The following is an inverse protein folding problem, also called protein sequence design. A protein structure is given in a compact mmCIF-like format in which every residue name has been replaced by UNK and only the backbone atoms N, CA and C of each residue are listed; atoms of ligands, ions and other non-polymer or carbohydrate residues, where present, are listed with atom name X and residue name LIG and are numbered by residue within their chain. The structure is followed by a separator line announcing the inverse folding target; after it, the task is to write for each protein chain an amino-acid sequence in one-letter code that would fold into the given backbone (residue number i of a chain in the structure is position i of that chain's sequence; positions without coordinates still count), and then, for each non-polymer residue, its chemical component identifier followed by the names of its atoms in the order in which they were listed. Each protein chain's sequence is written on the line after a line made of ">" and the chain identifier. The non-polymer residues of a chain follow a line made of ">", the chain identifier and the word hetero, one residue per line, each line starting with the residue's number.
data_IF_256963486455
#
_entry.id   IF_256963486455
#
_cell.length_a   1.000
_cell.length_b   1.000
_cell.length_c   1.000
_cell.angle_alpha   90.00
_cell.angle_beta   90.00
_cell.angle_gamma   90.00
#
_symmetry.space_group_name_H-M   'P 1'
#
loop_
_entity.id
_entity.type
_entity.pdbx_description
1 polymer ?
#
# COMPACT_ATOMS: atom_id res chain seq x y z
N UNK A 1 -20.78 8.70 12.98
CA UNK A 1 -21.53 7.28 13.09
C UNK A 1 -20.15 6.11 13.95
N UNK A 2 -18.87 6.40 12.83
CA UNK A 2 -18.11 5.73 13.30
C UNK A 2 -17.40 5.79 14.58
N UNK A 3 -16.93 6.93 14.87
CA UNK A 3 -15.63 7.63 15.51
C UNK A 3 -16.46 7.30 17.53
N UNK A 4 -17.71 6.86 17.41
CA UNK A 4 -18.03 6.13 18.69
C UNK A 4 -18.45 4.75 19.19
N UNK A 5 -17.84 3.79 18.21
CA UNK A 5 -17.28 2.11 18.34
C UNK A 5 -16.04 2.26 18.07
N UNK A 6 -14.91 2.84 17.69
CA UNK A 6 -13.64 2.30 17.96
C UNK A 6 -13.22 2.45 19.34
N UNK A 7 -12.92 1.05 19.87
CA UNK A 7 -12.43 1.30 20.80
C UNK A 7 -11.11 2.22 21.50
N UNK A 8 -10.84 2.62 22.99
CA UNK A 8 -10.20 4.10 22.69
C UNK A 8 -8.11 2.99 22.71
N UNK A 9 -8.37 2.05 22.75
CA UNK A 9 -7.46 1.14 23.23
C UNK A 9 -7.63 -0.58 22.22
N UNK A 10 -7.06 -0.32 21.01
CA UNK A 10 -6.71 -1.30 20.29
C UNK A 10 -6.12 -2.38 21.04
N UNK A 11 -6.60 -4.02 20.31
CA UNK A 11 -6.39 -5.12 21.24
C UNK A 11 -5.06 -5.70 20.63
N UNK A 12 -4.61 -4.66 20.09
CA UNK A 12 -2.93 -5.39 19.43
C UNK A 12 -2.48 -3.75 20.16
N UNK A 13 -1.07 -3.99 19.79
CA UNK A 13 0.06 -2.99 20.59
C UNK A 13 0.13 -1.70 20.09
N UNK A 14 -0.99 -1.18 19.03
CA UNK A 14 -1.32 -0.22 18.13
C UNK A 14 -1.67 0.97 18.89
N UNK A 15 -1.53 2.43 19.10
CA UNK A 15 -2.42 3.26 19.81
C UNK A 15 -3.41 3.61 18.24
N UNK A 16 -4.38 3.89 19.21
CA UNK A 16 -5.70 4.60 18.42
C UNK A 16 -5.01 5.48 16.75
N UNK A 17 -3.91 6.74 17.02
CA UNK A 17 -3.66 7.06 15.78
C UNK A 17 -2.73 6.05 14.90
N UNK A 18 -1.99 5.52 15.53
CA UNK A 18 -1.69 4.61 14.17
C UNK A 18 -2.49 3.16 13.71
N UNK A 19 -3.54 2.51 14.83
CA UNK A 19 -4.50 1.82 13.73
C UNK A 19 -5.22 3.08 12.47
N UNK A 20 -5.41 4.52 13.44
CA UNK A 20 -6.00 5.85 12.12
C UNK A 20 -5.29 5.93 10.96
N UNK A 21 -3.54 5.48 11.34
CA UNK A 21 -2.95 5.73 10.03
C UNK A 21 -2.51 4.86 9.45
N UNK A 22 -2.86 3.54 9.60
CA UNK A 22 -3.00 2.09 8.78
C UNK A 22 -4.71 2.24 8.18
N UNK A 23 -5.44 2.45 8.71
CA UNK A 23 -6.66 2.65 7.95
C UNK A 23 -6.54 3.79 7.08
N UNK A 24 -6.23 4.54 7.48
CA UNK A 24 -6.25 5.74 6.01
C UNK A 24 -5.73 5.36 5.20
N UNK A 25 -4.79 4.83 5.00
CA UNK A 25 -3.41 4.45 4.35
C UNK A 25 -4.63 3.05 3.23
N UNK A 26 -5.19 2.33 3.74
CA UNK A 26 -5.50 1.13 3.17
C UNK A 26 -7.17 1.60 2.80
N UNK A 27 -7.72 2.77 2.98
CA UNK A 27 -9.40 3.21 2.99
C UNK A 27 -9.49 3.46 1.21
N UNK A 28 -10.55 2.74 0.71
CA UNK A 28 -11.54 2.89 -0.36
C UNK A 28 -11.96 4.26 -0.31
N UNK A 29 -11.68 4.93 -2.00
CA UNK A 29 -12.11 6.53 -1.44
C UNK A 29 -12.63 6.04 -2.85
N UNK A 30 -14.23 6.92 -3.23
CA UNK A 30 -15.16 6.93 -4.32
C UNK A 30 -14.46 6.93 -5.49
N UNK A 31 -13.38 8.43 -5.67
CA UNK A 31 -11.77 8.63 -6.36
C UNK A 31 -10.77 7.91 -5.86
N UNK A 32 -9.98 6.82 -6.67
CA UNK A 32 -8.89 6.66 -5.89
C UNK A 32 -8.06 7.60 -6.33
N UNK A 33 -7.79 8.66 -7.12
CA UNK A 33 -6.81 9.18 -7.46
C UNK A 33 -6.85 10.55 -6.58
N UNK A 34 -7.91 10.42 -5.73
CA UNK A 34 -7.77 11.35 -4.69
C UNK A 34 -7.26 11.17 -3.13
N UNK A 35 -7.56 9.82 -3.27
CA UNK A 35 -7.04 8.73 -1.98
C UNK A 35 -5.61 9.56 -1.51
N UNK A 36 -5.34 9.11 -0.35
CA UNK A 36 -4.23 9.56 0.47
C UNK A 36 -2.83 8.16 0.21
N UNK A 37 -3.59 7.27 -0.24
CA UNK A 37 -2.02 6.03 -0.25
C UNK A 37 -1.96 6.91 -1.38
N UNK A 38 -2.91 6.95 -2.73
CA UNK A 38 -2.92 7.35 -4.18
C UNK A 38 -1.37 8.67 -4.03
N UNK A 39 -1.77 9.66 -3.51
CA UNK A 39 -0.89 10.91 -3.25
C UNK A 39 0.43 10.79 -2.75
N UNK A 40 0.57 10.20 -1.93
CA UNK A 40 1.55 9.49 -1.02
C UNK A 40 2.42 9.29 -1.73
N UNK A 41 2.29 7.87 -2.40
CA UNK A 41 2.64 7.42 -3.24
C UNK A 41 3.12 7.54 -4.26
N UNK A 42 2.72 8.56 -5.19
CA UNK A 42 3.07 9.36 -6.16
C UNK A 42 4.08 10.47 -6.04
N UNK A 43 4.01 11.45 -4.53
CA UNK A 43 5.47 12.16 -3.81
C UNK A 43 6.52 10.72 -3.75
N UNK A 44 6.41 9.88 -3.15
CA UNK A 44 7.48 9.05 -3.33
C UNK A 44 8.27 8.27 -4.39
N UNK A 45 7.42 8.44 -5.40
CA UNK A 45 7.64 7.83 -6.57
C UNK A 45 9.04 8.70 -7.35
N UNK A 46 8.42 10.16 -6.97
CA UNK A 46 8.99 11.10 -7.81
C UNK A 46 10.16 11.81 -6.89
N UNK A 47 10.44 11.33 -5.90
CA UNK A 47 11.79 11.46 -4.81
C UNK A 47 11.81 13.01 -4.70
N UNK A 48 10.56 13.83 -4.76
CA UNK A 48 10.82 14.98 -4.53
C UNK A 48 10.83 15.65 -2.96
N UNK A 49 11.83 16.12 -2.56
CA UNK A 49 12.03 16.64 -0.97
C UNK A 49 10.87 17.45 -0.65
N UNK A 50 11.30 18.57 -1.17
CA UNK A 50 10.06 19.72 -0.81
C UNK A 50 8.09 19.20 -1.34
N UNK A 51 8.03 18.04 -1.78
CA UNK A 51 6.67 17.62 -2.39
C UNK A 51 6.39 16.45 -0.85
N UNK A 52 7.79 15.95 -0.49
CA UNK A 52 7.71 14.88 0.77
C UNK A 52 7.93 15.37 1.83
N UNK A 53 8.18 16.85 1.97
CA UNK A 53 7.81 17.69 3.71
C UNK A 53 7.04 17.80 4.22
N UNK A 54 5.62 18.06 3.96
CA UNK A 54 4.00 17.95 4.29
C UNK A 54 3.97 16.06 5.27
N UNK A 55 4.59 15.15 4.58
CA UNK A 55 4.05 13.76 4.88
C UNK A 55 5.17 13.38 6.11
N UNK A 56 6.16 13.72 5.97
CA UNK A 56 7.06 13.30 6.99
C UNK A 56 6.67 13.23 8.38
N UNK A 57 5.26 13.57 9.14
CA UNK A 57 4.95 13.56 10.49
C UNK A 57 4.03 12.39 10.06
N UNK A 58 3.15 12.28 8.94
CA UNK A 58 2.05 11.47 8.66
C UNK A 58 3.06 9.67 8.56
N UNK A 59 3.97 9.73 7.76
CA UNK A 59 5.20 8.58 7.48
C UNK A 59 6.18 8.12 8.89
N UNK A 60 6.25 8.98 9.84
CA UNK A 60 6.74 8.75 10.65
C UNK A 60 5.64 7.74 11.38
N UNK A 61 4.58 8.35 11.58
CA UNK A 61 3.66 8.07 12.51
C UNK A 61 2.75 6.09 11.94
N UNK A 62 3.02 6.29 10.75
CA UNK A 62 2.31 4.76 10.08
C UNK A 62 3.54 4.09 9.81
N UNK A 63 4.80 4.54 9.73
CA UNK A 63 6.01 3.55 10.11
C UNK A 63 6.23 2.88 11.01
N UNK A 64 5.58 3.58 12.27
CA UNK A 64 6.07 2.84 14.11
C UNK A 64 4.65 2.37 13.94
N UNK A 65 3.86 2.35 12.93
CA UNK A 65 2.09 1.55 13.12
C UNK A 65 2.55 0.36 12.73
N UNK A 66 3.33 0.36 11.57
CA UNK A 66 3.99 -0.71 10.65
C UNK A 66 5.05 -1.75 11.04
N UNK A 67 5.98 -1.40 11.55
CA UNK A 67 6.80 -1.80 12.38
C UNK A 67 6.51 -2.74 13.55
N UNK A 68 5.33 -2.32 14.03
CA UNK A 68 4.67 -3.10 15.59
C UNK A 68 3.99 -4.56 14.70
N UNK A 69 3.64 -4.34 13.64
CA UNK A 69 2.66 -5.68 12.94
C UNK A 69 3.65 -6.40 12.87
N UNK A 70 3.23 -7.99 13.09
CA UNK A 70 3.77 -9.05 12.56
C UNK A 70 3.70 -9.41 11.41
N UNK A 71 5.35 -9.32 11.48
CA UNK A 71 5.76 -9.73 9.60
C UNK A 71 4.72 -10.93 9.31
N UNK A 72 4.59 -10.94 7.98
CA UNK A 72 4.21 -11.95 7.15
C UNK A 72 5.10 -13.03 7.07
N UNK A 73 4.25 -14.66 7.27
CA UNK A 73 5.70 -15.53 7.00
C UNK A 73 5.53 -16.20 5.66
N UNK A 74 6.72 -16.53 5.13
CA UNK A 74 7.12 -16.27 3.60
C UNK A 74 5.74 -17.07 2.83
N UNK A 75 5.51 -16.49 1.68
CA UNK A 75 4.36 -17.21 1.16
C UNK A 75 4.65 -15.76 -0.51
N UNK A 76 3.58 -16.12 -1.45
CA UNK A 76 3.37 -15.78 -2.53
C UNK A 76 2.38 -14.58 -2.19
N UNK A 77 2.81 -13.54 -2.61
CA UNK A 77 1.45 -12.53 -2.70
C UNK A 77 1.42 -11.70 -3.84
N UNK A 78 0.82 -11.21 -4.23
CA UNK A 78 -0.08 -10.60 -5.93
C UNK A 78 -0.13 -9.65 -5.92
N UNK A 79 0.37 -8.11 -6.65
CA UNK A 79 0.43 -7.12 -7.01
C UNK A 79 -0.58 -6.71 -8.46
N UNK A 80 -1.19 -6.41 -8.62
CA UNK A 80 -1.69 -5.89 -10.22
C UNK A 80 -1.51 -4.21 -10.75
N UNK A 81 -1.24 -4.27 -11.71
CA UNK A 81 -0.38 -2.58 -12.40
C UNK A 81 -1.51 -2.45 -13.38
N UNK A 82 -2.49 -1.59 -13.52
CA UNK A 82 -3.26 -1.14 -14.34
C UNK A 82 -2.65 -0.53 -15.41
N UNK A 83 -1.35 -1.11 -16.25
CA UNK A 83 -0.70 -0.77 -17.46
C UNK A 83 0.86 -2.30 -18.15
N UNK A 84 1.09 -2.23 -19.02
CA UNK A 84 2.25 -3.05 -19.11
C UNK A 84 3.51 -2.22 -19.09
N UNK A 85 4.16 -2.89 -18.03
CA UNK A 85 5.46 -2.64 -17.08
C UNK A 85 6.72 -3.87 -17.87
N UNK A 86 6.79 -4.92 -18.36
CA UNK A 86 7.35 -5.40 -18.84
C UNK A 86 9.00 -5.12 -19.08
N UNK A 87 9.20 -4.34 -19.92
CA UNK A 87 9.91 -3.54 -19.90
C UNK A 87 10.78 -2.94 -19.07
N UNK A 88 9.90 -2.25 -17.95
CA UNK A 88 10.60 -1.87 -16.82
C UNK A 88 11.56 -3.10 -15.88
N UNK A 89 11.24 -4.32 -15.92
CA UNK A 89 11.72 -5.66 -15.02
C UNK A 89 12.26 -6.46 -16.35
N UNK A 90 13.78 -5.43 -16.68
CA UNK A 90 14.76 -7.07 -17.27
C UNK A 90 14.98 -8.00 -16.26
N UNK A 91 15.37 -9.40 -16.31
CA UNK A 91 15.72 -10.35 -15.83
C UNK A 91 17.02 -10.24 -15.32
N UNK A 92 16.90 -10.37 -14.12
CA UNK A 92 17.99 -10.94 -13.09
C UNK A 92 18.20 -9.01 -12.48
N UNK A 93 17.61 -8.45 -12.91
CA UNK A 93 17.60 -6.82 -12.40
C UNK A 93 16.92 -6.92 -10.78
N UNK A 94 17.75 -6.09 -9.83
CA UNK A 94 17.14 -5.55 -8.97
C UNK A 94 16.69 -4.46 -8.52
N UNK A 95 15.44 -4.34 -8.42
CA UNK A 95 14.68 -3.32 -8.37
C UNK A 95 13.76 -3.02 -7.13
N UNK A 96 14.10 -1.31 -6.39
CA UNK A 96 13.54 -0.74 -5.87
C UNK A 96 12.30 -0.17 -5.85
N UNK A 97 11.08 -0.33 -4.86
CA UNK A 97 10.16 0.07 -5.33
C UNK A 97 10.05 1.63 -3.66
N UNK A 98 10.60 2.82 -4.65
CA UNK A 98 10.31 3.85 -3.53
C UNK A 98 9.17 3.94 -3.12
N UNK A 99 8.15 4.02 -3.40
CA UNK A 99 6.65 3.77 -2.84
C UNK A 99 6.12 3.01 -2.34
N UNK A 100 5.51 2.79 -1.21
CA UNK A 100 4.83 1.58 -0.73
C UNK A 100 4.14 0.72 -1.48
N UNK A 101 4.54 -0.59 -1.28
CA UNK A 101 3.52 -1.57 -2.67
C UNK A 101 2.58 -2.43 -1.68
N UNK A 102 1.05 -2.06 -1.92
CA UNK A 102 0.14 -3.05 -1.46
C UNK A 102 0.37 -4.75 -2.20
N UNK A 103 -0.34 -5.42 -1.73
CA UNK A 103 -0.27 -6.78 -1.83
C UNK A 103 -1.28 -7.01 -1.58
N UNK A 104 -1.74 -8.48 -2.24
CA UNK A 104 -2.85 -9.54 -1.86
C UNK A 104 -2.46 -11.04 -1.64
N UNK A 105 -3.46 -11.76 -0.79
CA UNK A 105 -3.05 -13.19 -0.80
C UNK A 105 -3.73 -14.22 -1.60
N UNK A 106 -5.23 -12.93 -2.41
CA UNK A 106 -6.10 -13.28 -3.45
C UNK A 106 -5.84 -13.29 -4.58
N UNK A 107 -5.42 -13.60 -5.43
CA UNK A 107 -5.51 -13.57 -7.11
C UNK A 107 -7.16 -13.10 -7.22
N UNK A 108 -7.99 -13.82 -7.01
CA UNK A 108 -9.43 -13.12 -7.27
C UNK A 108 -10.04 -11.52 -7.06
N UNK A 109 -8.99 -10.67 -5.53
CA UNK A 109 -9.46 -9.75 -5.12
C UNK A 109 -8.52 -8.89 -6.40
N UNK A 110 -7.33 -8.83 -7.44
CA UNK A 110 -7.48 -8.50 -8.56
C UNK A 110 -8.67 -8.30 -9.76
N UNK A 111 -9.52 -9.20 -9.84
CA UNK A 111 -10.00 -9.51 -10.58
C UNK A 111 -11.70 -8.33 -10.88
N UNK A 112 -11.55 -7.78 -9.58
CA UNK A 112 -12.23 -6.36 -8.73
C UNK A 112 -11.51 -5.03 -9.84
N UNK A 113 -12.38 -4.39 -10.34
CA UNK A 113 -12.50 -3.37 -11.27
C UNK A 113 -11.87 -2.02 -10.21
N UNK A 114 -12.22 -1.98 -9.18
CA UNK A 114 -11.46 -1.28 -8.06
C UNK A 114 -9.34 -1.34 -8.13
N UNK A 115 -9.35 -2.68 -8.08
CA UNK A 115 -7.90 -2.75 -7.97
C UNK A 115 -7.04 -2.87 -9.81
N UNK A 116 -7.32 -4.06 -10.22
CA UNK A 116 -7.31 -4.40 -11.27
C UNK A 116 -7.72 -4.37 -12.87
N UNK A 117 -8.96 -4.85 -12.22
CA UNK A 117 -10.12 -5.37 -13.65
C UNK A 117 -9.46 -5.92 -14.16
N UNK A 118 -10.20 -6.31 -15.64
CA UNK A 118 -10.43 -7.40 -16.53
C UNK A 118 -9.82 -6.80 -17.85
N UNK A 119 -9.56 -5.27 -17.93
CA UNK A 119 -9.90 -4.64 -19.49
C UNK A 119 -8.82 -4.09 -19.57
N UNK A 120 -8.30 -3.79 -20.30
CA UNK A 120 -6.88 -3.15 -21.34
C UNK A 120 -5.71 -3.82 -20.76
N UNK A 121 -4.46 -3.43 -20.88
CA UNK A 121 -3.38 -3.75 -20.65
C UNK A 121 -3.06 -3.95 -18.83
N UNK A 122 -2.65 -5.49 -18.80
CA UNK A 122 -2.41 -5.18 -17.40
C UNK A 122 -1.07 -6.09 -17.12
N UNK A 123 -0.29 -5.78 -16.03
CA UNK A 123 0.87 -6.98 -15.48
C UNK A 123 0.38 -7.20 -13.95
N UNK A 124 0.53 -8.51 -13.60
CA UNK A 124 0.61 -9.02 -12.46
C UNK A 124 1.41 -9.55 -12.06
N UNK A 125 2.32 -9.25 -10.76
CA UNK A 125 3.35 -9.52 -10.28
C UNK A 125 2.96 -10.95 -9.57
N UNK A 126 4.04 -11.82 -9.39
CA UNK A 126 3.96 -12.65 -8.27
C UNK A 126 4.82 -12.42 -7.77
N UNK A 127 4.68 -12.05 -6.42
CA UNK A 127 5.82 -11.78 -5.47
C UNK A 127 6.05 -13.12 -4.41
N UNK A 128 7.52 -13.66 -4.54
CA UNK A 128 7.72 -14.35 -2.86
C UNK A 128 8.42 -13.57 -1.86
N UNK A 129 7.26 -13.59 -0.96
CA UNK A 129 8.18 -12.50 0.56
C UNK A 129 8.89 -13.50 1.17
N UNK A 130 10.02 -13.19 2.23
CA UNK A 130 10.35 -13.72 2.93
C UNK A 130 10.67 -12.84 4.06
N UNK A 131 10.79 -13.81 5.30
CA UNK A 131 11.00 -12.88 6.62
C UNK A 131 12.22 -13.21 7.07
#
# INVERSE_FOLDING_TARGET
>A
MALQRTPQHPPDDLTRDESAAIHLYTLEWKDTSESLYSHLNYVLRRGDQEELQPWLKYLKLFLTALVKIPCSTSQVVWRGVRRNVTSEYPREAEITWWAFSSTTKSLSVLENDIYLGNSGERTIFSIEVLN
#
